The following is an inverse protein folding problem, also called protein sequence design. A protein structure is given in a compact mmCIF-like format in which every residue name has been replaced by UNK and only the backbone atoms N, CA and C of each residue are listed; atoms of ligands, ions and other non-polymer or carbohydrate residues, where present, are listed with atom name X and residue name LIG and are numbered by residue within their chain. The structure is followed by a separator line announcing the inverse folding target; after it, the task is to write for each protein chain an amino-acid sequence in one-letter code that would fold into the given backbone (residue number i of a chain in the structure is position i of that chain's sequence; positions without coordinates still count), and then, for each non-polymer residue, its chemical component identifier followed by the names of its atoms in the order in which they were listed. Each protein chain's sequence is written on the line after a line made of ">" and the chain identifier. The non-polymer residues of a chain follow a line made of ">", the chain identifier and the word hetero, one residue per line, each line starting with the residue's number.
data_IF_815092283032
#
_entry.id   IF_815092283032
#
_cell.length_a   1.000
_cell.length_b   1.000
_cell.length_c   1.000
_cell.angle_alpha   90.00
_cell.angle_beta   90.00
_cell.angle_gamma   90.00
#
_symmetry.space_group_name_H-M   'P 1'
#
loop_
_entity.id
_entity.type
_entity.pdbx_description
1 polymer ?
#
# COMPACT_ATOMS: atom_id res chain seq x y z
N UNK A 1 -27.66 8.10 7.80
CA UNK A 1 -26.67 6.81 7.60
C UNK A 1 -25.75 7.25 9.16
N UNK A 2 -25.75 6.29 9.74
CA UNK A 2 -24.59 6.08 11.27
C UNK A 2 -23.15 6.42 11.23
N UNK A 3 -22.64 7.01 12.08
CA UNK A 3 -21.34 7.26 11.78
C UNK A 3 -20.58 6.26 12.50
N UNK A 4 -19.80 5.95 11.41
CA UNK A 4 -19.14 4.79 11.92
C UNK A 4 -17.61 4.33 12.37
N UNK A 5 -16.65 4.20 13.63
CA UNK A 5 -15.44 4.50 13.75
C UNK A 5 -14.51 3.94 13.25
N UNK A 6 -13.28 4.01 12.66
CA UNK A 6 -12.65 3.05 11.66
C UNK A 6 -12.35 2.12 12.55
N UNK A 7 -12.15 1.01 12.16
CA UNK A 7 -12.13 -0.71 12.67
C UNK A 7 -10.84 -0.61 13.17
N UNK A 8 -10.10 -0.55 12.36
CA UNK A 8 -8.62 -0.56 12.98
C UNK A 8 -8.41 0.48 14.56
N UNK A 9 -8.53 1.59 14.36
CA UNK A 9 -8.41 2.66 15.69
C UNK A 9 -9.28 1.82 16.57
N UNK A 10 -10.43 1.83 16.52
CA UNK A 10 -11.40 0.59 17.31
C UNK A 10 -10.81 -0.25 17.99
N UNK A 11 -9.84 -1.09 17.79
CA UNK A 11 -8.75 -2.14 18.03
C UNK A 11 -7.15 -1.71 18.42
N UNK A 12 -7.06 -0.63 18.28
CA UNK A 12 -5.76 -0.34 18.46
C UNK A 12 -5.05 -0.15 20.03
N UNK A 13 -4.04 -1.28 20.61
CA UNK A 13 -3.96 -1.34 21.67
C UNK A 13 -4.55 -2.75 22.50
N UNK A 14 -5.71 -3.44 22.16
CA UNK A 14 -5.76 -4.56 22.45
C UNK A 14 -5.37 -5.58 21.18
N UNK A 15 -5.64 -5.62 19.99
CA UNK A 15 -5.62 -6.63 18.98
C UNK A 15 -4.40 -6.21 17.65
N UNK A 16 -4.11 -4.52 17.30
CA UNK A 16 -3.85 -4.09 16.45
C UNK A 16 -2.78 -2.97 17.60
N UNK A 17 -1.60 -3.16 16.18
CA UNK A 17 -0.58 -1.43 16.94
C UNK A 17 -0.61 -0.78 15.87
N UNK A 18 -0.39 0.19 16.29
CA UNK A 18 -0.23 1.56 15.12
C UNK A 18 0.95 1.42 14.60
N UNK A 19 1.00 2.17 13.01
CA UNK A 19 1.44 2.01 12.22
C UNK A 19 2.90 2.85 12.38
N UNK A 20 3.01 3.99 13.40
CA UNK A 20 3.78 4.67 13.76
C UNK A 20 4.07 4.34 15.51
N UNK A 21 5.19 3.52 15.49
CA UNK A 21 5.65 3.36 16.97
C UNK A 21 6.82 4.07 17.66
N UNK A 22 6.58 5.16 18.23
CA UNK A 22 6.78 6.21 19.10
C UNK A 22 6.73 6.61 20.16
N UNK A 23 7.32 7.45 21.00
CA UNK A 23 6.93 8.46 22.11
C UNK A 23 7.68 9.84 21.86
N UNK A 24 7.02 10.94 21.71
CA UNK A 24 7.16 12.23 22.30
C UNK A 24 6.82 12.98 22.95
N UNK A 25 7.38 14.38 23.61
CA UNK A 25 6.97 14.81 24.56
C UNK A 25 5.74 15.85 23.40
N UNK A 26 4.88 17.04 24.55
CA UNK A 26 4.23 17.89 23.63
C UNK A 26 4.77 18.70 22.70
N UNK A 27 5.85 19.26 23.00
CA UNK A 27 6.71 20.28 21.84
C UNK A 27 7.30 19.46 20.81
N UNK A 28 7.44 18.27 20.82
CA UNK A 28 8.42 17.68 20.09
C UNK A 28 6.93 17.06 19.09
N UNK A 29 6.03 16.67 19.55
CA UNK A 29 4.95 15.62 18.90
C UNK A 29 4.74 16.41 17.72
N UNK A 30 4.21 17.66 17.32
CA UNK A 30 4.00 18.09 15.64
C UNK A 30 5.20 18.08 14.99
N UNK A 31 6.42 17.80 14.89
CA UNK A 31 7.52 17.78 14.13
C UNK A 31 7.59 17.03 13.78
N UNK A 32 7.51 15.48 14.77
CA UNK A 32 7.45 14.12 14.60
C UNK A 32 6.03 13.74 13.79
N UNK A 33 4.91 14.03 13.84
CA UNK A 33 3.75 13.54 13.08
C UNK A 33 4.55 14.66 11.27
N UNK A 34 5.01 15.36 11.25
CA UNK A 34 4.93 16.58 10.16
C UNK A 34 6.66 15.47 9.19
N UNK A 35 6.96 15.11 9.97
CA UNK A 35 7.93 14.49 9.48
C UNK A 35 7.69 12.77 9.02
N UNK A 36 6.59 11.72 9.74
CA UNK A 36 6.02 11.05 9.58
C UNK A 36 5.40 11.11 8.44
N UNK A 37 4.41 12.31 8.19
CA UNK A 37 3.78 12.43 7.11
C UNK A 37 4.87 12.47 5.43
N UNK A 38 5.79 13.26 5.71
CA UNK A 38 6.62 13.54 4.78
C UNK A 38 7.55 12.39 4.30
N UNK A 39 8.09 11.61 5.30
CA UNK A 39 8.14 10.35 5.18
C UNK A 39 7.59 9.06 3.97
N UNK A 40 6.20 9.08 4.50
CA UNK A 40 5.25 8.07 3.57
C UNK A 40 4.83 9.05 2.34
N UNK A 41 4.58 10.17 2.23
CA UNK A 41 4.49 11.14 0.79
C UNK A 41 5.81 10.77 0.25
N UNK A 42 6.66 10.94 0.16
CA UNK A 42 8.42 10.03 -0.59
C UNK A 42 8.17 9.02 -0.77
N UNK A 43 7.88 7.61 0.00
CA UNK A 43 7.49 6.46 -0.34
C UNK A 43 6.72 6.43 -1.44
N UNK A 44 5.65 6.86 -1.04
CA UNK A 44 4.36 6.38 -2.09
C UNK A 44 4.99 7.51 -3.69
N UNK A 45 5.56 8.57 -3.44
CA UNK A 45 6.02 9.06 -4.77
C UNK A 45 7.09 8.48 -5.67
N UNK A 46 8.25 7.89 -4.74
CA UNK A 46 9.52 6.96 -5.15
C UNK A 46 9.47 5.95 -5.61
N UNK A 47 7.98 4.68 -5.00
CA UNK A 47 7.83 3.51 -5.13
C UNK A 47 6.79 3.11 -5.89
N UNK A 48 5.57 4.51 -5.70
CA UNK A 48 4.30 3.53 -6.38
C UNK A 48 4.22 3.05 -7.69
N UNK A 49 5.05 3.94 -8.70
CA UNK A 49 5.92 3.04 -9.70
C UNK A 49 6.02 1.80 -9.73
N UNK A 50 6.80 1.42 -9.13
CA UNK A 50 7.45 -0.18 -8.91
C UNK A 50 6.98 -0.95 -7.98
N UNK A 51 6.08 -0.72 -7.13
CA UNK A 51 5.98 -1.25 -5.58
C UNK A 51 4.67 -1.33 -5.98
N UNK A 52 3.56 -2.38 -5.23
CA UNK A 52 1.86 -1.54 -4.52
C UNK A 52 2.35 -1.69 -3.44
N UNK A 53 2.33 -0.89 -2.66
CA UNK A 53 2.76 -0.17 -1.51
C UNK A 53 1.37 -0.88 -0.56
N UNK A 54 1.90 -1.80 0.77
CA UNK A 54 0.36 -2.08 1.34
C UNK A 54 0.27 -1.12 2.31
N UNK A 55 1.34 -0.76 3.73
CA UNK A 55 1.51 -0.07 4.70
C UNK A 55 2.75 0.37 4.31
N UNK A 56 3.06 1.09 5.76
CA UNK A 56 4.28 1.41 5.92
C UNK A 56 4.36 1.82 7.24
N UNK A 57 5.61 0.98 8.05
CA UNK A 57 5.67 1.03 9.74
C UNK A 57 6.46 1.54 9.93
N UNK A 58 6.69 3.02 10.98
CA UNK A 58 7.70 3.29 10.89
C UNK A 58 8.36 3.57 12.71
N UNK A 59 9.20 2.82 12.99
CA UNK A 59 9.67 2.84 14.46
C UNK A 59 10.78 3.71 14.71
N UNK A 60 11.03 4.74 15.90
CA UNK A 60 11.76 5.46 16.30
C UNK A 60 12.84 4.97 18.04
N UNK A 61 14.04 4.25 17.69
CA UNK A 61 14.69 4.26 18.49
C UNK A 61 15.11 5.42 19.08
N UNK A 62 15.25 6.25 20.38
CA UNK A 62 16.23 6.94 20.81
C UNK A 62 17.25 5.71 21.57
N UNK A 63 18.76 5.99 21.12
CA UNK A 63 19.67 5.34 21.66
C UNK A 63 20.28 6.66 22.39
N UNK A 64 20.05 6.39 24.04
CA UNK A 64 20.33 7.78 24.83
C UNK A 64 22.24 7.72 24.86
N UNK A 65 22.93 6.62 24.45
CA UNK A 65 24.25 6.57 24.58
C UNK A 65 25.56 7.64 23.44
N UNK A 66 24.39 7.88 22.76
CA UNK A 66 24.92 8.86 21.68
C UNK A 66 24.12 9.76 21.02
N UNK A 67 23.04 9.99 21.71
CA UNK A 67 21.93 11.37 21.03
C UNK A 67 21.96 11.16 19.75
N UNK A 68 21.46 9.93 19.03
CA UNK A 68 21.49 9.81 17.75
C UNK A 68 20.13 9.15 18.25
N UNK A 69 19.17 9.51 17.40
CA UNK A 69 17.81 9.08 16.86
C UNK A 69 17.84 8.04 15.58
N UNK A 70 17.73 7.20 15.80
CA UNK A 70 17.41 6.10 14.71
C UNK A 70 16.21 5.96 14.68
N UNK A 71 15.48 6.34 13.12
CA UNK A 71 14.12 5.85 12.48
C UNK A 71 14.32 4.62 11.58
N UNK A 72 13.70 3.32 11.80
CA UNK A 72 13.53 2.60 11.20
C UNK A 72 12.20 2.35 10.17
N UNK A 73 12.14 2.77 9.34
CA UNK A 73 10.72 2.50 8.20
C UNK A 73 10.97 1.33 7.18
N UNK A 74 9.81 0.30 7.80
CA UNK A 74 9.41 -0.76 7.00
C UNK A 74 8.53 -0.76 5.80
N UNK A 75 8.47 -0.96 5.11
CA UNK A 75 7.52 -0.59 4.01
C UNK A 75 7.07 -2.02 3.65
N UNK A 76 6.07 -2.55 3.44
CA UNK A 76 5.28 -3.47 3.05
C UNK A 76 4.59 -3.71 2.12
N UNK A 77 5.23 -4.23 0.85
CA UNK A 77 4.76 -4.32 -0.76
C UNK A 77 4.44 -5.46 -0.95
N UNK A 78 3.54 -5.44 -2.26
CA UNK A 78 4.14 -6.60 -2.70
C UNK A 78 4.75 -6.35 -4.25
N UNK A 79 5.54 -7.69 -4.52
CA UNK A 79 6.19 -7.73 -5.66
C UNK A 79 5.40 -7.84 -6.74
N UNK A 80 6.05 -7.00 -8.20
CA UNK A 80 5.01 -6.85 -9.25
C UNK A 80 5.20 -8.04 -10.23
N UNK A 81 4.53 -8.42 -10.92
CA UNK A 81 4.47 -10.01 -11.62
C UNK A 81 5.62 -9.70 -12.68
N UNK A 82 6.09 -10.67 -13.53
CA UNK A 82 7.25 -10.39 -14.09
C UNK A 82 6.55 -9.19 -15.55
N UNK A 83 5.46 -9.98 -15.68
CA UNK A 83 4.83 -9.06 -17.00
C UNK A 83 5.10 -7.44 -16.79
N UNK A 84 4.40 -7.27 -15.48
CA UNK A 84 3.98 -5.34 -14.97
C UNK A 84 5.27 -5.03 -15.02
N UNK A 85 6.49 -5.91 -14.40
CA UNK A 85 7.64 -5.29 -14.35
C UNK A 85 8.38 -5.08 -15.64
N UNK A 86 8.35 -5.70 -16.40
CA UNK A 86 8.59 -5.36 -17.62
C UNK A 86 8.53 -4.20 -18.14
N UNK A 87 6.98 -3.66 -18.36
CA UNK A 87 6.77 -2.66 -18.73
C UNK A 87 6.63 -1.54 -17.86
N UNK A 88 7.03 -1.87 -16.79
CA UNK A 88 7.76 -0.29 -16.01
C UNK A 88 9.05 0.03 -16.36
N UNK A 89 9.60 -1.40 -15.97
CA UNK A 89 10.83 -0.96 -16.56
C UNK A 89 11.26 -0.18 -17.89
N UNK A 90 10.66 -1.15 -18.80
CA UNK A 90 10.58 -0.73 -19.96
C UNK A 90 10.39 0.77 -20.53
N UNK A 91 8.81 1.31 -19.46
CA UNK A 91 8.88 2.72 -19.77
C UNK A 91 9.50 3.93 -18.92
N UNK A 92 10.18 2.95 -17.84
CA UNK A 92 11.65 3.99 -17.34
C UNK A 92 12.55 3.85 -18.33
N UNK A 93 12.82 3.20 -19.14
CA UNK A 93 13.93 3.68 -20.09
C UNK A 93 13.69 4.22 -21.32
N UNK A 94 12.28 4.33 -21.46
CA UNK A 94 11.64 5.36 -22.56
C UNK A 94 11.64 6.70 -22.14
N UNK A 95 11.68 6.86 -20.69
CA UNK A 95 11.52 8.38 -20.27
C UNK A 95 13.13 8.59 -19.92
N UNK A 96 13.71 7.96 -19.70
CA UNK A 96 14.76 8.71 -18.76
C UNK A 96 16.11 8.19 -19.78
N UNK A 97 16.13 8.08 -21.15
CA UNK A 97 17.32 7.54 -21.83
C UNK A 97 16.73 7.94 -23.21
N UNK A 98 17.34 8.63 -23.41
CA UNK A 98 16.95 8.62 -25.17
C UNK A 98 17.66 8.28 -26.11
N UNK A 99 18.77 7.21 -25.98
CA UNK A 99 19.76 6.62 -26.53
C UNK A 99 19.66 5.03 -26.17
N UNK A 100 18.15 4.52 -25.70
CA UNK A 100 18.63 3.08 -25.24
C UNK A 100 18.33 2.24 -26.44
N UNK A 101 19.13 1.42 -26.69
CA UNK A 101 19.37 0.52 -27.66
C UNK A 101 18.51 -0.35 -27.32
N UNK A 102 17.34 -1.04 -28.71
CA UNK A 102 16.25 -1.90 -28.67
C UNK A 102 16.74 -3.25 -28.27
N UNK A 103 18.13 -3.47 -28.67
CA UNK A 103 18.68 -4.87 -28.34
C UNK A 103 19.04 -4.95 -26.38
N UNK A 104 18.84 -3.76 -25.75
CA UNK A 104 19.01 -4.02 -24.20
C UNK A 104 17.34 -4.50 -24.00
N UNK A 105 16.26 -3.90 -24.26
CA UNK A 105 15.17 -4.15 -23.88
C UNK A 105 15.00 -5.70 -24.29
N UNK A 106 14.86 -6.41 -25.36
CA UNK A 106 14.85 -7.63 -25.80
C UNK A 106 15.89 -8.58 -25.15
N UNK A 107 17.00 -8.65 -24.73
CA UNK A 107 17.68 -8.87 -23.59
C UNK A 107 16.92 -9.20 -21.98
N UNK A 108 16.19 -8.18 -21.96
CA UNK A 108 15.65 -8.27 -20.45
C UNK A 108 14.31 -9.58 -20.29
N UNK A 109 13.35 -9.20 -22.14
CA UNK A 109 12.31 -10.24 -21.88
C UNK A 109 12.80 -11.43 -22.19
N UNK A 110 14.13 -11.93 -22.74
CA UNK A 110 14.48 -13.18 -22.35
C UNK A 110 14.72 -14.19 -21.25
N UNK A 111 15.62 -13.09 -20.20
CA UNK A 111 15.47 -13.60 -19.10
C UNK A 111 15.08 -13.40 -17.98
N UNK A 112 14.38 -13.86 -17.35
CA UNK A 112 13.59 -13.80 -15.69
C UNK A 112 14.78 -13.47 -14.63
N UNK A 113 16.06 -14.16 -15.15
CA UNK A 113 17.01 -13.26 -14.02
C UNK A 113 18.01 -12.14 -13.57
N UNK A 114 17.60 -11.84 -15.28
CA UNK A 114 18.64 -10.26 -15.35
C UNK A 114 17.41 -9.01 -14.74
N UNK A 115 16.14 -9.28 -15.23
CA UNK A 115 15.08 -8.55 -14.73
C UNK A 115 14.98 -8.68 -13.36
N UNK A 116 15.04 -9.32 -12.19
CA UNK A 116 14.88 -9.42 -11.24
C UNK A 116 16.12 -8.95 -10.34
N UNK A 117 17.26 -9.15 -11.19
CA UNK A 117 18.25 -7.81 -10.64
C UNK A 117 18.05 -6.80 -10.86
N UNK A 118 17.97 -6.27 -12.13
CA UNK A 118 17.93 -5.21 -12.39
C UNK A 118 16.56 -4.76 -11.08
N UNK A 119 16.09 -5.12 -11.43
CA UNK A 119 14.82 -4.10 -10.31
C UNK A 119 15.14 -3.97 -9.03
N UNK A 120 15.70 -5.32 -7.94
CA UNK A 120 16.65 -4.70 -7.27
C UNK A 120 17.67 -4.01 -7.24
N UNK A 121 18.48 -3.63 -8.53
CA UNK A 121 19.57 -2.75 -8.21
C UNK A 121 18.75 -1.27 -8.23
N UNK A 122 17.44 -1.10 -9.27
CA UNK A 122 16.36 0.36 -8.81
C UNK A 122 16.50 0.39 -7.64
N UNK A 123 15.46 -0.84 -7.16
CA UNK A 123 14.95 -0.25 -5.55
C UNK A 123 16.20 -0.13 -4.64
N UNK A 124 17.39 -0.41 -4.67
CA UNK A 124 18.02 -0.29 -3.93
C UNK A 124 18.90 1.33 -4.45
N UNK A 125 19.25 1.79 -5.37
CA UNK A 125 19.05 3.18 -5.55
C UNK A 125 18.29 4.17 -5.11
N UNK A 126 16.87 3.61 -5.31
CA UNK A 126 15.59 4.29 -4.76
C UNK A 126 15.83 4.75 -2.88
N UNK A 127 16.10 3.73 -2.77
CA UNK A 127 16.31 3.59 -1.16
C UNK A 127 17.54 4.54 -0.31
N UNK A 128 18.34 4.27 -1.30
CA UNK A 128 19.81 4.76 -0.95
C UNK A 128 19.39 6.35 -1.03
N UNK A 129 18.67 7.20 -2.72
CA UNK A 129 18.53 7.99 -2.99
C UNK A 129 17.30 8.98 -2.15
N UNK A 130 16.16 7.81 -1.31
CA UNK A 130 15.53 8.57 -0.10
C UNK A 130 15.84 8.90 1.43
N UNK A 131 16.65 7.58 1.59
CA UNK A 131 17.59 7.58 2.72
C UNK A 131 18.35 9.20 2.63
N UNK A 132 19.33 8.91 1.49
CA UNK A 132 20.32 10.57 1.56
C UNK A 132 19.15 11.90 1.98
N UNK A 133 17.98 12.08 1.30
CA UNK A 133 17.08 12.91 0.91
C UNK A 133 16.58 13.08 2.41
N UNK A 134 16.23 12.31 3.49
CA UNK A 134 15.91 12.44 4.75
C UNK A 134 16.54 12.75 5.72
N UNK A 135 18.17 11.80 5.72
CA UNK A 135 18.97 12.31 6.72
C UNK A 135 19.10 13.76 6.51
N UNK A 136 19.89 14.68 5.07
CA UNK A 136 19.74 15.91 4.78
C UNK A 136 19.00 16.82 5.63
N UNK A 137 17.65 16.42 5.49
CA UNK A 137 16.54 17.71 5.99
C UNK A 137 16.37 17.41 7.39
N UNK A 138 16.54 16.12 7.97
CA UNK A 138 16.37 16.36 9.21
C UNK A 138 17.39 15.79 10.17
N UNK A 139 18.62 15.83 9.96
CA UNK A 139 19.86 15.00 10.55
C UNK A 139 19.69 13.95 11.34
N UNK A 140 19.11 13.02 10.88
CA UNK A 140 18.73 12.06 11.59
C UNK A 140 19.32 10.52 10.59
N UNK A 141 19.34 9.20 11.66
CA UNK A 141 19.68 8.25 10.67
C UNK A 141 18.57 7.24 10.38
N UNK A 142 18.21 7.40 9.14
CA UNK A 142 17.00 6.30 8.89
C UNK A 142 17.60 4.94 8.17
N UNK A 143 16.58 3.93 8.06
CA UNK A 143 17.20 2.59 7.65
C UNK A 143 15.64 2.27 7.11
N UNK A 144 15.92 1.74 5.59
CA UNK A 144 14.28 1.63 5.00
C UNK A 144 14.29 0.13 4.53
N UNK A 145 13.45 -0.82 5.01
CA UNK A 145 13.71 -2.05 4.54
C UNK A 145 12.26 -2.12 3.94
N UNK A 146 12.57 -3.18 3.14
CA UNK A 146 11.00 -3.52 2.54
C UNK A 146 10.74 -5.24 2.74
N UNK A 147 9.54 -5.30 3.15
CA UNK A 147 9.06 -6.55 3.42
C UNK A 147 8.18 -7.16 2.56
N UNK A 148 8.28 -7.96 1.53
CA UNK A 148 7.32 -8.58 -0.03
C UNK A 148 6.75 -9.70 0.87
N UNK A 149 5.54 -9.00 0.34
CA UNK A 149 4.27 -9.59 1.37
C UNK A 149 4.30 -11.23 0.37
N UNK A 150 3.69 -11.99 0.27
CA UNK A 150 3.56 -13.34 -0.60
C UNK A 150 1.63 -13.39 -1.06
N UNK A 151 1.15 -13.03 -0.18
CA UNK A 151 0.04 -13.30 -0.33
C UNK A 151 -1.10 -12.57 -0.48
N UNK A 152 -1.61 -11.16 -2.04
CA UNK A 152 -1.48 -9.93 -2.43
C UNK A 152 -2.97 -9.89 -1.65
N UNK A 153 -3.83 -11.02 -1.31
CA UNK A 153 -4.92 -11.47 -1.43
C UNK A 153 -5.62 -11.57 0.11
N UNK A 154 -4.92 -11.39 1.15
CA UNK A 154 -4.93 -11.25 2.43
C UNK A 154 -4.52 -10.21 3.32
N UNK A 155 -4.22 -8.97 2.01
CA UNK A 155 -3.94 -7.73 2.81
C UNK A 155 -4.93 -6.61 2.03
N UNK A 156 -5.99 -5.87 3.04
CA UNK A 156 -7.20 -4.88 2.39
C UNK A 156 -6.96 -3.84 1.73
N UNK A 157 -5.39 -3.23 2.07
CA UNK A 157 -4.94 -2.20 1.08
C UNK A 157 -4.45 -2.61 -0.60
N UNK A 158 -3.84 -3.94 -1.09
CA UNK A 158 -3.77 -4.10 -1.68
C UNK A 158 -4.86 -4.66 -2.93
N UNK A 159 -5.91 -5.28 -2.01
CA UNK A 159 -7.25 -5.03 -2.33
C UNK A 159 -8.20 -4.08 -3.13
N UNK A 160 -7.87 -3.61 -2.05
CA UNK A 160 -8.61 -1.98 -2.37
C UNK A 160 -7.96 -1.50 -3.66
N UNK A 161 -6.62 -1.56 -3.62
CA UNK A 161 -5.66 -0.61 -4.90
C UNK A 161 -6.22 -1.76 -6.03
N UNK A 162 -6.07 -3.38 -6.19
CA UNK A 162 -6.75 -4.00 -7.12
C UNK A 162 -8.32 -3.46 -7.62
N UNK A 163 -8.68 -3.25 -6.99
CA UNK A 163 -10.47 -3.02 -7.62
C UNK A 163 -10.40 -2.04 -8.14
N UNK A 164 -9.11 -0.51 -7.57
CA UNK A 164 -9.59 0.35 -8.00
C UNK A 164 -8.45 0.71 -9.41
N UNK A 165 -7.78 -0.44 -9.79
CA UNK A 165 -6.99 -0.24 -10.98
C UNK A 165 -7.99 -0.88 -12.24
N UNK A 166 -9.02 -2.06 -11.94
CA UNK A 166 -10.19 -2.45 -12.46
C UNK A 166 -10.93 -1.38 -12.95
N UNK A 167 -11.63 -0.50 -12.20
CA UNK A 167 -12.43 0.64 -12.08
C UNK A 167 -11.86 1.69 -13.06
N UNK A 168 -10.57 2.36 -12.63
CA UNK A 168 -10.22 3.17 -13.54
C UNK A 168 -9.70 2.04 -14.95
N UNK A 169 -9.89 1.13 -15.31
CA UNK A 169 -9.66 0.04 -16.35
C UNK A 169 -11.41 -0.13 -17.16
N UNK A 170 -12.23 0.67 -16.66
CA UNK A 170 -13.16 0.75 -17.30
C UNK A 170 -14.09 -0.74 -16.75
N UNK A 171 -13.65 -1.75 -15.82
CA UNK A 171 -14.51 -2.71 -15.88
C UNK A 171 -15.46 -2.66 -15.07
N UNK A 172 -16.74 -3.14 -15.18
CA UNK A 172 -17.49 -2.94 -14.60
C UNK A 172 -17.86 -3.50 -12.87
N UNK A 173 -18.13 -2.42 -12.43
CA UNK A 173 -17.85 -2.51 -10.04
C UNK A 173 -18.24 -4.14 -9.94
N UNK A 174 -19.57 -4.16 -10.47
CA UNK A 174 -20.11 -5.75 -9.78
C UNK A 174 -19.11 -6.85 -10.46
N UNK A 175 -18.55 -6.91 -11.43
CA UNK A 175 -17.46 -7.99 -12.14
C UNK A 175 -16.41 -7.80 -10.71
N UNK A 176 -16.05 -6.52 -10.93
CA UNK A 176 -14.43 -5.98 -10.04
C UNK A 176 -14.75 -6.64 -8.82
N UNK A 177 -15.69 -6.43 -8.17
CA UNK A 177 -16.09 -6.32 -6.94
C UNK A 177 -16.01 -8.55 -6.71
N UNK A 178 -16.89 -9.05 -7.86
CA UNK A 178 -16.90 -10.71 -7.69
C UNK A 178 -15.70 -11.55 -7.81
N UNK A 179 -14.92 -10.82 -8.40
CA UNK A 179 -13.59 -11.17 -8.74
C UNK A 179 -12.30 -11.43 -7.59
N UNK A 180 -12.61 -10.06 -7.34
CA UNK A 180 -12.01 -9.88 -5.66
C UNK A 180 -12.15 -10.63 -4.78
N UNK A 181 -13.87 -10.57 -4.58
CA UNK A 181 -14.23 -12.09 -3.72
C UNK A 181 -13.68 -13.06 -3.80
N UNK A 182 -13.68 -13.73 -5.06
CA UNK A 182 -13.00 -15.18 -5.33
C UNK A 182 -11.64 -15.43 -5.55
N UNK A 183 -10.87 -13.98 -5.34
CA UNK A 183 -9.99 -14.51 -5.19
C UNK A 183 -9.05 -14.76 -3.56
N UNK A 184 -9.53 -13.73 -2.72
CA UNK A 184 -9.58 -13.81 -1.16
C UNK A 184 -10.61 -15.40 -0.77
N UNK A 185 -11.35 -16.22 -1.27
CA UNK A 185 -12.03 -17.24 -1.01
C UNK A 185 -10.79 -18.36 -0.91
N UNK A 186 -9.94 -17.91 -1.81
CA UNK A 186 -8.47 -18.82 -2.28
C UNK A 186 -7.52 -18.38 -0.89
N UNK A 187 -8.20 -17.74 -0.11
CA UNK A 187 -7.19 -17.65 1.16
C UNK A 187 -8.06 -17.87 2.28
N UNK A 188 -6.95 -18.25 3.39
CA UNK A 188 -7.47 -18.47 4.81
C UNK A 188 -8.17 -17.41 5.93
N UNK A 189 -8.86 -17.00 4.71
CA UNK A 189 -9.60 -15.55 5.49
C UNK A 189 -10.82 -15.72 5.59
N UNK A 190 -11.66 -16.09 7.14
CA UNK A 190 -13.13 -16.09 7.44
C UNK A 190 -14.54 -15.29 6.98
N UNK A 191 -13.75 -14.08 6.52
CA UNK A 191 -14.69 -12.92 6.25
C UNK A 191 -14.22 -11.71 5.24
N UNK A 192 -15.00 -11.28 4.26
CA UNK A 192 -14.61 -10.06 3.09
C UNK A 192 -15.79 -9.49 3.48
N UNK A 193 -15.77 -7.93 3.04
CA UNK A 193 -16.55 -7.13 3.14
C UNK A 193 -16.32 -6.00 2.19
N UNK A 194 -16.68 -5.68 0.77
CA UNK A 194 -16.41 -4.28 0.32
C UNK A 194 -17.40 -3.39 0.00
N UNK A 195 -17.07 -2.63 -0.02
CA UNK A 195 -18.39 -1.35 -0.11
C UNK A 195 -17.41 -0.53 -1.15
N UNK A 196 -18.08 -0.04 -2.61
CA UNK A 196 -18.16 0.46 -3.45
C UNK A 196 -18.96 2.13 -3.18
N UNK A 197 -18.68 3.29 -3.38
CA UNK A 197 -19.38 4.53 -3.24
C UNK A 197 -19.29 5.52 -4.47
N UNK A 198 -20.13 6.07 -5.18
CA UNK A 198 -19.60 6.87 -5.98
C UNK A 198 -20.61 6.92 -6.95
N UNK A 199 -20.26 7.44 -8.56
CA UNK A 199 -20.80 7.51 -9.93
C UNK A 199 -20.89 5.65 -10.14
N UNK A 200 -21.25 5.23 -9.56
CA UNK A 200 -20.81 3.70 -9.83
C UNK A 200 -21.55 3.25 -11.66
N UNK A 201 -20.65 2.89 -12.48
CA UNK A 201 -20.91 2.72 -13.98
C UNK A 201 -21.21 4.18 -14.67
N UNK A 202 -20.56 5.42 -13.92
CA UNK A 202 -20.78 6.74 -14.93
C UNK A 202 -22.38 7.28 -14.69
N UNK A 203 -23.71 6.73 -13.64
CA UNK A 203 -24.96 7.44 -13.46
C UNK A 203 -24.66 8.65 -13.01
N UNK A 204 -25.45 9.22 -13.43
CA UNK A 204 -24.80 10.89 -12.77
C UNK A 204 -25.57 11.00 -10.95
N UNK A 205 -25.98 10.34 -10.66
CA UNK A 205 -26.73 9.61 -9.14
C UNK A 205 -25.64 8.79 -8.75
N UNK A 206 -24.75 9.59 -7.72
CA UNK A 206 -23.60 9.18 -6.61
C UNK A 206 -24.55 7.73 -5.76
N UNK A 207 -24.63 6.28 -5.81
CA UNK A 207 -24.66 5.48 -4.83
C UNK A 207 -23.70 4.83 -4.20
N UNK A 208 -23.93 4.00 -3.01
CA UNK A 208 -23.09 3.35 -2.55
C UNK A 208 -23.38 1.70 -2.09
N UNK A 209 -23.20 0.58 -3.08
CA UNK A 209 -23.07 -0.68 -2.93
C UNK A 209 -22.43 -1.59 -2.04
N UNK A 210 -22.77 -2.71 -1.47
CA UNK A 210 -21.74 -3.20 -0.96
C UNK A 210 -22.24 -4.39 -1.42
N UNK A 211 -20.75 -5.57 -0.42
CA UNK A 211 -21.12 -6.98 -0.80
C UNK A 211 -20.31 -7.35 0.33
N UNK A 212 -20.79 -8.68 1.03
CA UNK A 212 -20.20 -9.76 2.04
C UNK A 212 -20.11 -10.59 2.03
N UNK A 213 -19.18 -11.36 2.10
CA UNK A 213 -19.16 -13.16 2.30
C UNK A 213 -18.37 -13.78 3.07
N UNK A 214 -19.00 -14.80 3.90
CA UNK A 214 -18.22 -14.88 4.97
C UNK A 214 -18.55 -13.89 6.39
N UNK A 215 -18.18 -14.12 7.45
CA UNK A 215 -18.23 -13.41 8.94
C UNK A 215 -17.32 -12.04 9.14
N UNK A 216 -17.86 -11.17 9.11
CA UNK A 216 -17.18 -9.64 9.62
C UNK A 216 -17.89 -9.14 10.91
N UNK A 217 -17.54 -9.53 11.86
CA UNK A 217 -17.51 -9.08 13.21
C UNK A 217 -17.42 -7.56 13.95
N UNK A 218 -17.64 -6.48 13.17
CA UNK A 218 -17.21 -5.06 13.09
C UNK A 218 -17.59 -4.74 15.14
N UNK A 219 -18.42 -5.57 15.57
CA UNK A 219 -18.37 -5.19 17.28
C UNK A 219 -17.76 -5.78 18.47
N UNK A 220 -16.93 -6.81 17.54
CA UNK A 220 -16.01 -7.30 18.08
C UNK A 220 -14.55 -6.74 18.58
N UNK A 221 -14.14 -6.64 19.44
CA UNK A 221 -12.93 -6.05 19.82
C UNK A 221 -11.67 -7.09 19.67
N UNK A 222 -11.90 -8.48 20.09
CA UNK A 222 -10.92 -9.85 19.65
C UNK A 222 -11.03 -9.76 18.02
N UNK A 223 -11.94 -9.44 17.48
CA UNK A 223 -11.77 -9.89 16.15
C UNK A 223 -10.52 -8.74 15.22
N UNK A 224 -9.71 -10.23 14.66
CA UNK A 224 -8.51 -9.40 13.71
C UNK A 224 -9.15 -8.90 12.50
N UNK A 225 -9.44 -7.43 12.01
CA UNK A 225 -10.27 -7.05 11.18
C UNK A 225 -8.70 -5.77 10.63
N UNK A 226 -8.42 -6.57 9.33
CA UNK A 226 -7.81 -5.37 8.20
C UNK A 226 -8.87 -4.51 7.23
N UNK A 227 -8.66 -3.08 7.41
CA UNK A 227 -9.62 -2.34 7.03
C UNK A 227 -8.59 -1.30 6.17
N UNK A 228 -9.28 -0.96 4.97
CA UNK A 228 -8.61 -0.11 3.88
C UNK A 228 -9.47 0.92 3.25
N UNK A 229 -9.25 1.75 3.10
CA UNK A 229 -10.09 2.97 2.51
C UNK A 229 -9.41 3.64 1.26
N UNK A 230 -9.77 3.01 -0.23
CA UNK A 230 -8.84 3.76 -1.22
C UNK A 230 -9.92 4.48 -2.41
N UNK A 231 -8.87 5.43 -3.15
CA UNK A 231 -9.73 5.77 -3.98
C UNK A 231 -9.53 5.64 -5.39
N UNK A 232 -10.40 5.36 -6.28
CA UNK A 232 -10.14 4.84 -7.88
C UNK A 232 -10.79 6.46 -8.76
N UNK A 233 -9.80 6.99 -9.51
CA UNK A 233 -10.15 8.16 -10.10
C UNK A 233 -10.30 7.90 -11.46
N UNK A 234 -11.91 7.99 -11.82
CA UNK A 234 -12.41 7.91 -13.40
C UNK A 234 -12.93 9.27 -13.61
N UNK A 235 -13.17 8.82 -15.58
CA UNK A 235 -13.55 9.82 -16.12
C UNK A 235 -14.80 10.76 -15.38
N UNK A 236 -15.79 9.78 -14.36
CA UNK A 236 -16.71 10.52 -14.21
C UNK A 236 -16.52 11.23 -12.88
N UNK A 237 -15.65 10.95 -12.29
CA UNK A 237 -15.26 11.34 -10.70
C UNK A 237 -14.86 10.36 -9.86
N UNK A 238 -14.17 10.23 -8.93
CA UNK A 238 -13.42 9.97 -8.06
C UNK A 238 -14.84 8.47 -7.38
N UNK A 239 -14.30 7.40 -7.16
CA UNK A 239 -15.21 6.21 -6.33
C UNK A 239 -14.32 5.78 -5.06
N UNK A 240 -15.15 6.17 -4.14
CA UNK A 240 -14.19 5.69 -3.12
C UNK A 240 -14.63 3.93 -3.24
N UNK A 241 -13.58 3.58 -2.22
CA UNK A 241 -13.81 1.53 -2.12
C UNK A 241 -13.47 1.11 -0.85
N UNK A 242 -14.29 0.69 -0.01
CA UNK A 242 -13.75 0.38 1.38
C UNK A 242 -13.40 -1.40 1.56
N UNK A 243 -12.66 -1.85 2.47
CA UNK A 243 -12.65 -2.91 2.38
C UNK A 243 -12.42 -3.51 3.42
N UNK A 244 -13.28 -4.35 4.14
CA UNK A 244 -12.69 -5.13 5.18
C UNK A 244 -12.53 -6.59 5.60
N UNK A 245 -11.50 -6.95 6.11
CA UNK A 245 -10.93 -8.19 5.76
C UNK A 245 -10.79 -9.06 7.35
N UNK A 246 -11.42 -9.79 7.88
CA UNK A 246 -11.47 -11.26 8.83
C UNK A 246 -10.75 -12.11 8.85
N UNK A 247 -9.71 -11.78 9.67
CA UNK A 247 -9.05 -13.01 9.41
C UNK A 247 -9.37 -14.15 10.83
N UNK A 248 -9.72 -14.07 12.03
CA UNK A 248 -10.15 -14.71 12.96
C UNK A 248 -10.27 -14.16 14.15
N UNK A 249 -10.28 -14.79 15.58
CA UNK A 249 -10.56 -13.85 16.89
C UNK A 249 -9.16 -13.98 17.53
N UNK A 250 -8.61 -13.49 17.76
CA UNK A 250 -7.27 -13.77 18.73
C UNK A 250 -7.83 -14.06 20.46
#
# INVERSE_FOLDING_TARGET
>A
MGHKTHPQGFRLVTTQKHLSEWYGNKLLYPSLIEEDFVIRQKIDISFSEFLSISKVEINRINQNVENKEYVNVTIHALYPRAKEMYRKVAKYFTNNIENSNPKTLSLLNNNKGTLKRFTSLLLKRNIRSLTRALQVKYGKNYSISINFIKNPFEDASLIGKYIGEQLEKRVPFRRAVKQAIKKVQLTDLKGIKIQVSGRLNGIEMARSEWKRDGRVPLHTLRANIDYSSQRAETIYGTIGIKVWLFAGET
#
